data_IF_211728970271
#
_entry.id   IF_211728970271
#
_cell.length_a   1.000
_cell.length_b   1.000
_cell.length_c   1.000
_cell.angle_alpha   90.00
_cell.angle_beta   90.00
_cell.angle_gamma   90.00
#
_symmetry.space_group_name_H-M   'P 1'
#
loop_
_entity.id
_entity.type
_entity.pdbx_description
1 polymer ?
#
# COMPACT_ATOMS: atom_id res chain seq x y z
N UNK A 1 -4.91 -19.87 25.01
CA UNK A 1 -4.14 -19.59 24.67
C UNK A 1 -4.53 -18.90 22.99
N UNK A 2 -4.19 -17.76 22.54
CA UNK A 2 -4.58 -17.35 21.64
C UNK A 2 -3.30 -18.29 20.18
N UNK A 3 -4.30 -18.67 19.52
CA UNK A 3 -3.60 -19.27 18.48
C UNK A 3 -2.74 -18.41 17.33
N UNK A 4 -1.22 -18.82 17.39
CA UNK A 4 -0.41 -17.59 16.82
C UNK A 4 -0.93 -17.25 15.14
N UNK A 5 -1.54 -15.92 14.48
CA UNK A 5 -1.52 -16.30 13.22
C UNK A 5 -0.66 -16.30 11.99
N UNK A 6 -0.65 -16.35 11.01
CA UNK A 6 0.72 -15.99 10.18
C UNK A 6 0.66 -14.58 10.05
N UNK A 7 -0.43 -13.89 10.38
CA UNK A 7 0.14 -12.18 10.48
C UNK A 7 1.13 -12.26 11.48
N UNK A 8 0.59 -12.79 12.73
CA UNK A 8 1.75 -12.43 13.56
C UNK A 8 3.32 -12.61 13.29
N UNK A 9 3.51 -13.42 12.11
CA UNK A 9 4.80 -13.28 11.85
C UNK A 9 5.13 -12.35 10.85
N UNK A 10 4.64 -11.34 10.44
CA UNK A 10 4.99 -10.30 9.26
C UNK A 10 5.48 -9.25 9.82
N UNK A 11 6.24 -8.73 9.94
CA UNK A 11 6.97 -7.44 10.45
C UNK A 11 7.14 -6.57 9.09
N UNK A 12 7.60 -7.64 7.66
CA UNK A 12 7.88 -6.38 6.85
C UNK A 12 7.51 -7.09 5.56
N UNK A 13 8.23 -6.90 4.39
CA UNK A 13 7.70 -7.54 2.82
C UNK A 13 8.41 -8.56 2.83
N UNK A 14 9.93 -8.54 3.37
CA UNK A 14 10.61 -9.35 3.37
C UNK A 14 10.36 -10.88 4.14
N UNK A 15 9.49 -10.57 5.26
CA UNK A 15 8.66 -12.09 6.12
C UNK A 15 7.76 -12.37 5.22
N UNK A 16 7.05 -11.56 4.46
CA UNK A 16 6.04 -11.87 3.74
C UNK A 16 6.11 -12.88 2.05
N UNK A 17 7.60 -12.84 1.82
CA UNK A 17 8.37 -13.20 0.58
C UNK A 17 8.65 -14.49 0.99
N UNK A 18 9.07 -15.09 2.58
CA UNK A 18 9.17 -15.99 2.94
C UNK A 18 8.27 -17.36 2.98
N UNK A 19 6.94 -16.74 2.90
CA UNK A 19 5.88 -17.56 2.69
C UNK A 19 5.34 -18.70 1.30
N UNK A 20 5.06 -20.13 1.91
CA UNK A 20 4.69 -20.75 0.75
C UNK A 20 3.10 -19.80 0.03
N UNK A 21 2.76 -20.01 -1.62
CA UNK A 21 1.84 -19.22 -2.48
C UNK A 21 0.60 -19.72 -1.31
N UNK A 22 0.78 -21.00 -1.02
CA UNK A 22 -0.71 -21.30 -0.67
C UNK A 22 -0.85 -21.06 0.61
N UNK A 23 0.06 -20.20 1.14
CA UNK A 23 -0.19 -19.81 2.67
C UNK A 23 -1.13 -17.85 2.40
N UNK A 24 -0.68 -17.35 1.11
CA UNK A 24 -1.09 -16.59 1.03
C UNK A 24 -2.90 -15.97 1.10
N UNK A 25 -4.11 -17.12 0.56
CA UNK A 25 -5.04 -17.01 1.22
C UNK A 25 -5.10 -17.02 2.67
N UNK A 26 -5.38 -17.19 3.10
CA UNK A 26 -5.08 -17.39 4.09
C UNK A 26 -4.98 -16.41 5.65
N UNK A 27 -3.20 -15.58 4.51
CA UNK A 27 -2.90 -14.32 5.28
C UNK A 27 -4.09 -13.13 4.82
N UNK A 28 -4.62 -13.30 3.77
CA UNK A 28 -5.76 -12.46 3.14
C UNK A 28 -6.78 -12.32 3.99
N UNK A 29 -7.44 -13.84 4.84
CA UNK A 29 -8.63 -13.66 5.38
C UNK A 29 -7.72 -13.44 6.68
N UNK A 30 -6.63 -13.43 7.16
CA UNK A 30 -6.42 -13.01 8.38
C UNK A 30 -6.42 -10.94 8.55
N UNK A 31 -5.43 -10.87 7.12
CA UNK A 31 -5.46 -9.28 7.12
C UNK A 31 -7.02 -8.85 6.98
N UNK A 32 -7.78 -8.86 6.91
CA UNK A 32 -9.35 -8.55 6.60
C UNK A 32 -9.80 -8.51 8.04
N UNK A 33 -9.90 -10.15 8.48
CA UNK A 33 -10.51 -10.07 9.87
C UNK A 33 -9.73 -8.76 11.23
N UNK A 34 -8.67 -8.70 10.54
CA UNK A 34 -7.56 -7.50 11.68
C UNK A 34 -8.19 -6.68 11.13
N UNK A 35 -8.40 -5.97 10.03
CA UNK A 35 -8.53 -4.56 9.64
C UNK A 35 -10.50 -4.07 9.66
N UNK A 36 -11.16 -5.11 9.72
CA UNK A 36 -12.63 -5.36 10.22
C UNK A 36 -12.41 -4.65 11.63
N UNK A 37 -11.31 -5.62 12.62
CA UNK A 37 -11.74 -5.10 14.08
C UNK A 37 -11.24 -4.21 14.82
N UNK A 38 -9.56 -3.50 13.65
CA UNK A 38 -9.25 -2.51 13.91
C UNK A 38 -9.76 -1.17 13.40
N UNK A 39 -10.61 -0.74 12.59
CA UNK A 39 -11.35 -0.23 11.42
C UNK A 39 -12.58 -0.02 12.49
N UNK A 40 -13.00 -0.97 12.91
CA UNK A 40 -14.35 -0.84 13.81
C UNK A 40 -14.64 -0.10 14.79
N UNK A 41 -13.03 -0.11 15.39
CA UNK A 41 -12.66 0.56 16.47
C UNK A 41 -12.65 2.18 16.45
N UNK A 42 -11.57 1.95 15.33
CA UNK A 42 -10.88 3.66 15.14
C UNK A 42 -11.56 4.54 14.11
N UNK A 43 -12.97 4.08 13.03
CA UNK A 43 -13.27 4.43 12.12
C UNK A 43 -12.17 4.16 11.01
N UNK A 44 -12.14 4.85 9.39
CA UNK A 44 -11.65 4.82 8.43
C UNK A 44 -11.83 4.27 7.28
N UNK A 45 -11.41 4.01 6.07
CA UNK A 45 -11.86 3.49 4.88
C UNK A 45 -12.00 2.13 4.42
N UNK A 46 -13.01 1.01 5.06
CA UNK A 46 -13.02 -0.04 5.74
C UNK A 46 -13.19 -0.88 3.83
N UNK A 47 -14.13 -0.80 3.32
CA UNK A 47 -14.58 -1.51 1.63
C UNK A 47 -13.19 -1.21 0.98
N UNK A 48 -12.95 0.01 1.06
CA UNK A 48 -11.47 0.00 -0.49
C UNK A 48 -10.58 -0.88 -0.09
N UNK A 49 -9.88 -0.76 1.43
CA UNK A 49 -9.00 -1.14 1.98
C UNK A 49 -9.00 -2.81 1.92
N UNK A 50 -10.17 -3.50 2.28
CA UNK A 50 -10.71 -4.93 2.19
C UNK A 50 -10.38 -5.29 0.70
N UNK A 51 -11.29 -5.12 -0.30
CA UNK A 51 -10.92 -4.83 -2.03
C UNK A 51 -9.52 -4.80 -2.70
N UNK A 52 -8.55 -3.76 -1.76
CA UNK A 52 -7.27 -3.88 -2.17
C UNK A 52 -6.07 -4.87 -1.34
N UNK A 53 -6.61 -6.08 -0.45
CA UNK A 53 -6.15 -6.91 0.66
C UNK A 53 -4.95 -7.63 -0.56
N UNK A 54 -5.72 -8.45 -1.31
CA UNK A 54 -4.87 -9.43 -2.33
C UNK A 54 -3.84 -8.68 -3.48
N UNK A 55 -4.12 -7.57 -3.96
CA UNK A 55 -3.45 -6.38 -4.24
C UNK A 55 -2.38 -6.06 -3.34
N UNK A 56 -2.46 -5.82 -2.39
CA UNK A 56 -1.22 -5.40 -1.70
C UNK A 56 -0.32 -6.50 -1.44
N UNK A 57 -0.83 -7.66 -0.50
CA UNK A 57 0.23 -9.12 -0.33
C UNK A 57 0.51 -9.30 -1.50
N UNK A 58 0.27 -8.93 -3.47
CA UNK A 58 0.64 -9.49 -4.81
C UNK A 58 2.16 -8.51 -4.95
N UNK A 59 1.38 -7.25 -4.58
CA UNK A 59 2.83 -6.16 -5.01
C UNK A 59 3.80 -6.77 -3.99
N UNK A 60 3.64 -6.67 -2.27
CA UNK A 60 4.97 -6.82 -1.55
C UNK A 60 5.65 -8.37 -1.72
N UNK A 61 4.75 -8.91 -2.20
CA UNK A 61 5.19 -10.40 -3.08
C UNK A 61 6.18 -10.46 -3.81
N UNK A 62 5.78 -9.78 -5.25
CA UNK A 62 6.25 -9.65 -6.75
C UNK A 62 7.60 -8.58 -6.38
N UNK A 63 7.09 -7.29 -5.91
CA UNK A 63 8.49 -6.41 -5.74
C UNK A 63 8.93 -6.11 -4.82
N UNK A 64 10.27 -5.67 -4.90
CA UNK A 64 11.33 -5.52 -3.97
C UNK A 64 11.06 -4.37 -3.56
N UNK A 65 10.01 -4.09 -2.64
CA UNK A 65 9.72 -3.05 -1.57
C UNK A 65 10.37 -2.43 -0.11
N UNK A 66 10.79 -1.10 0.24
CA UNK A 66 10.80 -0.20 -0.72
C UNK A 66 11.57 0.51 -2.05
N UNK A 67 12.46 -0.60 -2.05
CA UNK A 67 13.18 -0.16 -3.60
C UNK A 67 12.62 0.04 -4.47
N UNK A 68 11.71 -1.12 -4.87
CA UNK A 68 10.76 -0.51 -5.83
C UNK A 68 9.24 0.42 -5.38
N UNK A 69 8.91 1.00 -5.94
CA UNK A 69 8.17 2.33 -5.49
C UNK A 69 6.65 2.15 -5.67
N UNK A 70 5.62 1.97 -4.71
CA UNK A 70 4.22 1.73 -4.78
C UNK A 70 3.92 3.25 -4.28
N UNK A 71 2.69 3.77 -5.19
CA UNK A 71 1.90 4.95 -5.09
C UNK A 71 0.72 4.48 -4.82
N UNK A 72 -0.13 4.68 -4.10
CA UNK A 72 -1.33 4.18 -4.24
C UNK A 72 -2.00 5.62 -3.89
N UNK A 73 -2.82 6.02 -5.30
CA UNK A 73 -3.67 7.00 -5.85
C UNK A 73 -5.02 7.18 -4.49
N UNK A 74 -4.96 8.36 -4.46
CA UNK A 74 -5.71 8.43 -3.05
C UNK A 74 -5.30 8.01 -1.74
N UNK A 75 -5.28 6.87 -1.61
CA UNK A 75 -4.36 5.75 -0.56
C UNK A 75 -5.52 5.52 0.40
N UNK A 76 -6.80 5.57 0.12
CA UNK A 76 -7.89 5.16 1.32
C UNK A 76 -7.95 4.08 1.05
N UNK A 77 -7.21 2.72 0.19
CA UNK A 77 -7.18 1.33 0.15
C UNK A 77 -6.10 0.93 0.53
N UNK A 78 -5.16 1.50 0.86
CA UNK A 78 -3.39 1.39 1.41
C UNK A 78 -3.82 0.63 3.27
N UNK A 79 -4.44 0.05 3.68
CA UNK A 79 -4.54 -0.17 5.12
C UNK A 79 -3.65 -1.60 5.00
N UNK A 80 -4.05 -2.54 4.28
CA UNK A 80 -3.26 -3.70 3.99
C UNK A 80 -1.59 -3.56 3.82
N UNK A 81 -1.43 -2.65 2.74
CA UNK A 81 -0.12 -1.98 2.19
C UNK A 81 0.63 -1.25 4.21
N UNK A 82 -0.41 -0.54 5.01
CA UNK A 82 0.51 -0.07 6.21
C UNK A 82 0.72 -1.77 7.10
N UNK A 83 -0.69 -2.32 7.40
CA UNK A 83 0.14 -3.72 8.11
C UNK A 83 1.05 -4.39 7.52
N UNK A 84 1.49 -4.46 6.38
CA UNK A 84 2.09 -5.65 5.94
C UNK A 84 3.80 -5.21 5.79
N UNK A 85 3.82 -3.55 5.80
CA UNK A 85 5.45 -2.98 6.10
C UNK A 85 5.35 -2.36 7.41
N UNK A 86 5.15 -2.91 8.29
CA UNK A 86 5.49 -3.15 9.67
C UNK A 86 4.20 -2.11 10.97
N UNK A 87 3.48 -1.69 10.32
CA UNK A 87 2.59 -0.71 10.75
C UNK A 87 1.64 -1.61 11.65
N UNK A 88 1.05 -2.54 11.70
CA UNK A 88 -0.10 -3.63 12.45
C UNK A 88 -0.22 -2.91 14.15
N UNK A 89 0.37 -3.07 14.75
CA UNK A 89 0.66 -2.36 15.92
C UNK A 89 -0.66 -0.42 15.45
N UNK A 90 0.33 0.27 15.15
CA UNK A 90 -0.20 1.03 14.68
C UNK A 90 -1.49 1.77 14.51
N UNK A 91 -2.43 0.79 14.27
CA UNK A 91 -3.64 0.99 13.66
C UNK A 91 -4.76 1.35 14.33
N UNK A 92 -4.64 0.43 15.81
CA UNK A 92 -5.15 1.29 17.05
C UNK A 92 -5.00 2.53 17.04
N UNK A 93 -4.43 3.69 16.59
CA UNK A 93 -4.25 4.86 16.26
C UNK A 93 -4.71 5.81 15.00
N UNK A 94 -5.13 4.56 14.46
CA UNK A 94 -5.60 5.41 12.87
C UNK A 94 -6.41 6.47 13.05
N UNK A 95 -5.66 7.19 12.34
CA UNK A 95 -6.95 8.75 12.20
C UNK A 95 -6.66 9.18 13.38
N UNK A 96 -6.15 9.52 14.36
CA UNK A 96 -6.13 9.71 15.77
C UNK A 96 -4.93 10.73 15.88
N UNK A 97 -5.33 11.59 16.89
CA UNK A 97 -3.84 12.77 16.90
C UNK A 97 -2.68 12.51 17.12
N UNK A 98 -1.86 12.62 16.51
CA UNK A 98 -0.46 11.52 16.77
C UNK A 98 -0.24 10.16 16.20
N UNK A 99 -1.54 9.68 15.70
CA UNK A 99 -1.96 8.34 15.25
C UNK A 99 -1.17 8.47 13.90
N UNK A 100 -1.64 6.94 13.51
CA UNK A 100 -1.59 6.65 12.36
C UNK A 100 -2.37 7.20 11.01
N UNK A 101 -1.99 7.78 10.06
CA UNK A 101 -2.68 8.50 8.98
C UNK A 101 -3.64 7.71 8.50
N UNK A 102 -4.46 7.81 7.97
CA UNK A 102 -5.42 7.33 6.86
C UNK A 102 -5.24 7.27 5.57
N UNK A 103 -4.07 7.66 5.22
CA UNK A 103 -3.50 7.53 3.75
C UNK A 103 -2.10 7.31 4.01
N UNK A 104 -1.26 6.98 3.05
CA UNK A 104 0.35 7.01 2.89
C UNK A 104 1.06 8.56 3.05
N UNK A 105 1.99 7.86 3.92
CA UNK A 105 2.78 9.48 4.41
C UNK A 105 3.95 9.30 4.44
N UNK A 106 4.93 10.11 3.76
CA UNK A 106 6.36 9.73 3.83
C UNK A 106 6.72 9.69 5.20
N UNK A 107 6.60 10.54 6.00
CA UNK A 107 7.27 10.75 7.29
C UNK A 107 6.92 9.23 8.42
N UNK A 108 6.20 8.42 7.97
CA UNK A 108 5.72 7.18 8.26
C UNK A 108 6.48 5.90 8.16
N UNK A 109 6.51 6.29 7.26
CA UNK A 109 7.57 5.05 6.68
C UNK A 109 8.14 5.16 5.26
N UNK A 110 9.22 4.50 5.30
CA UNK A 110 10.20 4.61 3.84
C UNK A 110 9.23 3.80 2.88
N UNK A 111 8.27 2.87 2.75
CA UNK A 111 7.38 2.32 2.22
C UNK A 111 6.07 2.80 1.66
N UNK A 112 5.83 4.55 2.31
CA UNK A 112 4.96 5.43 1.23
C UNK A 112 6.20 6.39 0.64
N UNK A 113 6.13 5.66 -1.15
CA UNK A 113 7.02 6.43 -1.71
C UNK A 113 6.55 8.15 -1.97
N UNK A 114 5.09 7.99 -2.07
CA UNK A 114 4.57 9.23 -2.26
C UNK A 114 3.69 9.46 -0.91
N UNK A 115 3.02 11.19 -0.48
CA UNK A 115 2.08 11.81 0.49
C UNK A 115 1.18 11.76 -0.80
N UNK A 116 -0.33 10.98 -0.11
CA UNK A 116 -1.36 10.64 -0.72
C UNK A 116 -2.49 11.53 -0.16
N UNK A 117 -3.72 11.75 -0.88
CA UNK A 117 -4.87 11.91 -0.24
C UNK A 117 -6.34 12.53 -1.14
N UNK A 118 -5.76 12.84 -2.52
CA UNK A 118 -5.85 13.50 -3.70
C UNK A 118 -5.72 12.16 -5.18
N UNK A 119 -7.14 12.48 -5.66
CA UNK A 119 -7.33 10.98 -6.80
C UNK A 119 -6.38 11.80 -8.26
N UNK A 120 -5.90 10.71 -8.59
CA UNK A 120 -5.51 11.04 -10.51
C UNK A 120 -4.11 11.55 -10.14
N UNK A 121 -3.58 11.43 -8.93
CA UNK A 121 -2.35 11.78 -8.75
C UNK A 121 -0.69 10.17 -8.65
N UNK A 122 -1.21 9.37 -8.48
CA UNK A 122 -0.26 8.64 -9.25
C UNK A 122 0.43 8.00 -10.03
N UNK A 123 -0.03 8.52 -11.12
CA UNK A 123 0.38 7.81 -12.63
C UNK A 123 1.65 8.87 -13.22
N UNK A 124 1.19 10.00 -12.82
CA UNK A 124 2.23 11.37 -12.72
C UNK A 124 3.55 11.46 -11.66
N UNK A 125 2.85 10.72 -10.34
CA UNK A 125 4.08 10.97 -9.59
C UNK A 125 4.69 9.42 -9.40
N UNK A 126 4.67 8.21 -10.21
CA UNK A 126 5.31 7.31 -10.47
C UNK A 126 6.10 7.50 -11.55
N UNK A 127 5.12 7.81 -12.58
CA UNK A 127 6.20 8.54 -13.64
C UNK A 127 7.61 9.59 -13.95
N UNK A 128 7.01 10.80 -12.54
CA UNK A 128 8.29 11.32 -12.17
C UNK A 128 9.48 10.58 -11.65
N UNK A 129 9.10 9.41 -10.61
CA UNK A 129 9.95 8.91 -9.91
C UNK A 129 11.16 7.79 -10.82
N UNK A 130 10.64 7.25 -11.75
CA UNK A 130 10.73 6.82 -12.78
C UNK A 130 11.77 7.10 -14.22
N UNK A 131 11.35 8.33 -13.95
CA UNK A 131 12.35 9.14 -14.67
C UNK A 131 13.58 9.91 -14.19
N UNK A 132 13.40 10.00 -12.86
CA UNK A 132 14.64 10.51 -12.09
C UNK A 132 15.46 9.40 -11.18
N UNK A 133 14.54 8.05 -11.25
CA UNK A 133 15.78 6.56 -11.02
C UNK A 133 16.53 6.64 -12.53
N UNK A 134 15.87 6.65 -13.31
CA UNK A 134 16.85 6.58 -14.98
C UNK A 134 17.69 7.38 -14.92
N UNK A 135 17.81 8.73 -14.59
CA UNK A 135 18.52 9.99 -14.78
C UNK A 135 19.63 9.29 -13.29
N UNK A 136 19.27 8.60 -12.08
CA UNK A 136 20.37 8.14 -11.02
C UNK A 136 20.89 6.53 -11.83
N UNK A 137 20.59 6.01 -13.10
CA UNK A 137 21.37 5.02 -13.48
C UNK A 137 20.43 3.71 -12.59
N UNK A 138 19.33 3.97 -12.20
CA UNK A 138 18.79 3.03 -11.29
C UNK A 138 17.18 2.64 -11.87
N UNK A 139 17.88 1.57 -13.49
CA UNK A 139 16.70 1.40 -14.17
C UNK A 139 16.18 -0.51 -14.00
N UNK A 140 16.79 -0.67 -13.29
CA UNK A 140 15.77 -2.31 -12.57
C UNK A 140 14.70 -1.48 -11.93
N UNK A 141 14.88 -0.58 -10.89
CA UNK A 141 14.03 -0.30 -9.89
C UNK A 141 12.14 -0.03 -10.79
N UNK A 142 11.17 -0.56 -10.51
CA UNK A 142 9.91 -0.28 -10.69
C UNK A 142 9.58 0.87 -9.91
N UNK A 143 8.75 1.35 -10.43
CA UNK A 143 7.43 2.52 -10.22
C UNK A 143 6.17 1.46 -10.56
N UNK A 144 5.43 1.97 -9.35
CA UNK A 144 3.89 1.07 -9.21
C UNK A 144 2.99 2.56 -8.72
N UNK A 145 1.96 2.74 -10.10
CA UNK A 145 0.82 3.49 -9.63
C UNK A 145 -0.67 2.44 -9.26
N UNK A 146 -0.86 2.71 -7.85
CA UNK A 146 -2.08 1.69 -7.62
C UNK A 146 -3.33 2.38 -8.38
N UNK A 147 -4.36 2.29 -9.08
CA UNK A 147 -5.12 3.71 -9.00
C UNK A 147 -6.35 3.07 -9.28
N UNK A 148 -7.36 3.31 -8.22
CA UNK A 148 -9.20 2.75 -8.77
C UNK A 148 -9.67 3.70 -10.22
N UNK A 149 -10.53 2.86 -10.71
CA UNK A 149 -10.93 2.88 -11.86
C UNK A 149 -11.93 4.09 -11.63
N UNK A 150 -12.25 4.94 -10.53
CA UNK A 150 -13.28 6.43 -10.45
C UNK A 150 -11.56 7.00 -10.59
N UNK A 151 -10.72 7.55 -10.32
CA UNK A 151 -9.67 8.42 -9.90
C UNK A 151 -9.26 7.78 -11.60
N UNK A 152 -9.17 6.88 -12.47
CA UNK A 152 -8.18 7.31 -13.45
C UNK A 152 -9.04 7.81 -14.50
N UNK A 153 -10.81 8.00 -14.33
CA UNK A 153 -11.42 8.89 -15.31
C UNK A 153 -11.30 10.57 -14.72
N UNK A 154 -10.56 10.87 -14.15
CA UNK A 154 -10.10 12.10 -13.54
C UNK A 154 -8.64 12.44 -15.27
N UNK A 155 -8.79 14.04 -15.07
CA UNK A 155 -8.28 14.50 -16.49
C UNK A 155 -6.44 14.88 -16.06
N UNK A 156 -6.32 14.43 -14.70
CA UNK A 156 -4.85 14.51 -14.45
C UNK A 156 -4.76 12.73 -14.85
N UNK A 157 -4.85 11.95 -14.16
CA UNK A 157 -5.04 10.46 -14.71
C UNK A 157 -4.36 10.32 -16.59
N UNK A 158 -5.26 10.66 -17.39
CA UNK A 158 -5.65 10.71 -18.15
C UNK A 158 -4.56 11.46 -19.23
N UNK A 159 -3.95 12.81 -18.92
CA UNK A 159 -3.21 13.68 -19.00
C UNK A 159 -1.49 12.64 -18.91
N UNK A 160 -1.21 12.22 -17.25
CA UNK A 160 -0.01 11.25 -16.91
C UNK A 160 -0.20 10.26 -17.80
N UNK A 161 -0.94 9.63 -18.19
CA UNK A 161 -1.07 8.44 -19.35
C UNK A 161 -0.52 8.97 -20.62
N UNK A 162 -1.44 10.33 -21.14
CA UNK A 162 -0.59 10.93 -22.41
C UNK A 162 0.74 10.97 -22.18
N UNK A 163 1.16 11.44 -21.32
CA UNK A 163 2.48 11.85 -20.61
C UNK A 163 4.13 10.79 -20.80
N UNK A 164 2.92 9.68 -20.42
CA UNK A 164 4.22 8.21 -20.26
C UNK A 164 4.21 7.87 -21.40
N UNK A 165 3.19 7.77 -22.94
CA UNK A 165 3.45 7.22 -24.10
C UNK A 165 3.94 7.74 -24.92
#
# INVERSE_FOLDING_TARGET
MTQQTLLDSISSPADLRRLDVHQLPQLAQELRAFMVESVSKTGGHLSSSLGATELAIAIHTAFNTPEDRVIWDVGHQAYAHKILTGRREGMATLRKHHGLSGFPKRTESPYDAFGTAHSSTSISAALGMAIAARLEDKTDRWHIAVIGDGALTGGMALEALNDAG
#
